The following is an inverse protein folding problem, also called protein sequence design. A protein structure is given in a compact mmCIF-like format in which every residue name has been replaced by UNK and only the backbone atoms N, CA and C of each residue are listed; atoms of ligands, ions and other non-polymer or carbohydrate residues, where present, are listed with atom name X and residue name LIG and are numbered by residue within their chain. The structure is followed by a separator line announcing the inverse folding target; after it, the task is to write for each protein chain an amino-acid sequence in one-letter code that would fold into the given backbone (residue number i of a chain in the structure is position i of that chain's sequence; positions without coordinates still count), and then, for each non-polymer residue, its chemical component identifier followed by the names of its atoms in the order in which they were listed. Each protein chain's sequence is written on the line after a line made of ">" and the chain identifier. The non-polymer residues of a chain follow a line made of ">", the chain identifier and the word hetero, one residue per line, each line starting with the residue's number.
data_IF_857621680164
#
_entry.id   IF_857621680164
#
_cell.length_a   1.000
_cell.length_b   1.000
_cell.length_c   1.000
_cell.angle_alpha   90.00
_cell.angle_beta   90.00
_cell.angle_gamma   90.00
#
_symmetry.space_group_name_H-M   'P 1'
#
loop_
_entity.id
_entity.type
_entity.pdbx_description
1 polymer ?
#
# COMPACT_ATOMS: atom_id res chain seq x y z
N UNK A 1 48.49 -16.33 23.77
CA UNK A 1 48.55 -15.77 23.59
C UNK A 1 47.47 -15.57 22.37
N UNK A 2 47.76 -16.47 22.02
CA UNK A 2 46.25 -16.76 20.78
C UNK A 2 44.99 -16.91 21.00
N UNK A 3 44.45 -17.46 22.16
CA UNK A 3 43.37 -17.64 23.10
C UNK A 3 42.80 -16.09 23.14
N UNK A 4 43.76 -14.99 23.49
CA UNK A 4 43.12 -13.84 24.14
C UNK A 4 43.01 -12.79 22.58
N UNK A 5 43.81 -13.26 21.47
CA UNK A 5 43.30 -12.33 20.10
C UNK A 5 42.33 -12.99 19.33
N UNK A 6 42.12 -14.07 19.61
CA UNK A 6 40.69 -14.48 19.07
C UNK A 6 39.13 -14.15 20.16
N UNK A 7 39.69 -14.29 21.22
CA UNK A 7 38.38 -13.99 21.56
C UNK A 7 38.20 -11.89 21.51
N UNK A 8 39.28 -11.26 21.90
CA UNK A 8 39.01 -10.01 21.35
C UNK A 8 38.85 -9.54 19.86
N UNK A 9 38.84 -10.34 18.84
CA UNK A 9 38.27 -10.88 17.81
C UNK A 9 37.07 -10.91 17.47
N UNK A 10 36.30 -11.74 18.46
CA UNK A 10 35.06 -11.93 17.89
C UNK A 10 34.09 -11.48 19.00
N UNK A 11 34.74 -10.37 20.26
CA UNK A 11 34.22 -9.36 20.75
C UNK A 11 34.02 -8.15 19.70
N UNK A 12 35.53 -7.80 18.90
CA UNK A 12 35.17 -6.37 17.67
C UNK A 12 33.97 -7.03 16.87
N UNK A 13 33.51 -8.42 16.77
CA UNK A 13 33.31 -8.49 15.37
C UNK A 13 31.69 -8.67 15.62
N UNK A 14 31.42 -8.87 16.88
CA UNK A 14 29.69 -8.55 17.54
C UNK A 14 29.87 -7.17 18.12
N UNK A 15 30.77 -6.24 17.93
CA UNK A 15 30.53 -4.86 17.80
C UNK A 15 29.83 -4.42 16.86
N UNK A 16 30.37 -4.68 15.70
CA UNK A 16 30.20 -4.15 14.44
C UNK A 16 28.91 -4.51 13.78
N UNK A 17 28.05 -5.93 14.44
CA UNK A 17 26.92 -6.51 13.90
C UNK A 17 25.65 -5.37 14.53
N UNK A 18 25.71 -4.40 15.09
CA UNK A 18 24.57 -3.26 15.78
C UNK A 18 24.83 -2.25 15.13
N UNK A 19 24.86 -1.59 13.87
CA UNK A 19 25.24 -0.51 13.08
C UNK A 19 23.67 -0.72 12.86
N UNK A 20 22.31 0.10 13.42
CA UNK A 20 21.30 0.25 13.44
C UNK A 20 21.22 1.03 11.95
N UNK A 21 20.51 0.61 11.56
CA UNK A 21 20.04 0.95 9.86
C UNK A 21 19.25 1.71 10.49
N UNK A 22 18.92 2.72 10.82
CA UNK A 22 17.48 3.89 10.92
C UNK A 22 17.17 3.93 8.99
N UNK A 23 16.28 2.60 8.78
CA UNK A 23 15.50 2.72 8.04
C UNK A 23 14.99 3.70 7.74
N UNK A 24 15.15 5.25 7.24
CA UNK A 24 14.45 6.25 7.41
C UNK A 24 12.92 5.98 6.62
N UNK A 25 12.11 6.29 7.90
CA UNK A 25 10.91 6.11 7.81
C UNK A 25 10.36 7.35 6.85
N UNK A 26 9.91 6.55 5.71
CA UNK A 26 9.68 7.11 4.51
C UNK A 26 8.17 7.12 4.89
N UNK A 27 7.44 8.41 4.85
CA UNK A 27 6.19 8.56 5.03
C UNK A 27 5.34 7.04 4.34
N UNK A 28 4.61 6.41 5.03
CA UNK A 28 4.05 5.08 4.95
C UNK A 28 2.50 5.43 3.79
N UNK A 29 2.96 6.90 3.17
CA UNK A 29 1.99 7.61 2.57
C UNK A 29 1.51 6.02 1.60
N UNK A 30 0.25 5.86 2.17
CA UNK A 30 -0.77 5.20 1.06
C UNK A 30 -1.19 5.81 -0.42
N UNK A 31 -0.05 5.30 -1.09
CA UNK A 31 -0.58 5.56 -2.56
C UNK A 31 -2.24 5.67 -3.46
N UNK A 32 -2.25 6.31 -4.11
CA UNK A 32 -3.57 5.65 -5.31
C UNK A 32 -2.64 4.40 -6.30
N UNK A 33 -3.66 3.85 -6.34
CA UNK A 33 -2.97 2.67 -7.19
C UNK A 33 -3.62 3.45 -8.85
N UNK A 34 -3.77 4.37 -9.18
CA UNK A 34 -3.59 5.26 -10.64
C UNK A 34 -3.27 6.42 -10.45
N UNK A 35 -2.28 6.86 -11.62
CA UNK A 35 -1.91 8.17 -11.52
C UNK A 35 -2.81 8.78 -12.14
N UNK A 36 -3.28 9.62 -10.93
CA UNK A 36 -4.66 10.48 -11.55
C UNK A 36 -4.93 11.27 -10.57
N UNK A 37 -6.00 12.63 -10.08
CA UNK A 37 -5.86 13.77 -9.69
C UNK A 37 -7.05 13.13 -8.93
N UNK A 38 -7.97 12.75 -7.62
CA UNK A 38 -8.92 12.41 -7.44
C UNK A 38 -9.89 13.51 -7.34
N UNK A 39 -10.85 13.35 -7.57
CA UNK A 39 -12.28 14.80 -7.95
C UNK A 39 -11.75 15.78 -9.19
N UNK A 40 -10.90 15.31 -9.92
CA UNK A 40 -10.46 15.89 -11.18
C UNK A 40 -10.56 14.84 -12.56
N UNK A 41 -9.97 14.15 -12.30
CA UNK A 41 -9.56 12.82 -13.53
C UNK A 41 -10.09 11.74 -13.16
N UNK A 42 -10.04 11.22 -11.88
CA UNK A 42 -10.86 10.09 -11.56
C UNK A 42 -11.60 10.12 -9.97
N UNK A 43 -12.41 9.35 -9.77
CA UNK A 43 -13.40 9.29 -8.91
C UNK A 43 -13.53 7.83 -8.30
N UNK A 44 -13.94 7.21 -7.25
CA UNK A 44 -14.36 6.18 -6.62
C UNK A 44 -15.69 5.76 -7.00
N UNK A 45 -15.86 5.13 -7.30
CA UNK A 45 -17.50 4.86 -7.76
C UNK A 45 -18.36 3.48 -6.64
N UNK A 46 -17.47 2.57 -6.47
CA UNK A 46 -17.57 1.92 -5.13
C UNK A 46 -16.35 1.31 -4.42
N UNK A 47 -17.01 0.98 -3.36
CA UNK A 47 -16.23 0.40 -2.18
C UNK A 47 -16.17 -0.98 -1.60
N UNK A 48 -15.39 -2.06 -1.55
CA UNK A 48 -14.89 -3.06 -0.79
C UNK A 48 -16.83 -2.84 -0.27
N UNK A 49 -16.95 -4.00 -0.24
CA UNK A 49 -18.08 -4.48 0.92
C UNK A 49 -17.99 -5.35 2.06
N UNK A 50 -18.12 -4.88 2.83
CA UNK A 50 -18.00 -5.34 4.21
C UNK A 50 -19.13 -6.17 5.12
N UNK A 51 -20.76 -6.06 4.68
CA UNK A 51 -21.42 -6.62 4.78
C UNK A 51 -21.19 -8.20 4.98
N UNK A 52 -22.10 -8.53 6.20
CA UNK A 52 -22.32 -9.71 6.84
C UNK A 52 -22.96 -10.89 6.18
N UNK A 53 -22.89 -11.81 5.65
CA UNK A 53 -23.73 -12.78 4.85
C UNK A 53 -24.27 -12.12 3.47
N UNK A 54 -25.72 -11.36 3.05
CA UNK A 54 -26.05 -10.85 1.91
C UNK A 54 -26.21 -9.59 2.21
N UNK A 55 -25.59 -8.48 3.48
CA UNK A 55 -26.08 -7.83 3.76
C UNK A 55 -24.73 -6.95 2.26
N UNK A 56 -25.31 -5.35 2.33
CA UNK A 56 -24.49 -5.29 1.11
C UNK A 56 -23.83 -3.89 1.84
N UNK A 57 -22.69 -3.42 2.31
CA UNK A 57 -22.33 -1.95 3.10
C UNK A 57 -21.33 -1.78 2.84
N UNK A 58 -20.65 -0.71 2.33
CA UNK A 58 -19.10 0.28 2.14
C UNK A 58 -18.63 0.20 3.83
N UNK A 59 -17.26 0.64 3.86
CA UNK A 59 -16.99 0.93 5.38
C UNK A 59 -17.63 1.87 6.18
N UNK A 60 -18.88 2.99 5.37
CA UNK A 60 -19.15 3.97 6.13
C UNK A 60 -20.34 3.39 6.05
N UNK A 61 -20.91 1.83 6.01
CA UNK A 61 -22.43 1.42 6.28
C UNK A 61 -23.16 2.11 5.14
N UNK A 62 -22.80 2.64 4.28
CA UNK A 62 -23.49 3.39 3.11
C UNK A 62 -23.55 2.10 1.77
N UNK A 63 -24.46 2.48 1.03
CA UNK A 63 -24.82 1.73 -0.30
C UNK A 63 -23.43 1.44 -1.52
N UNK A 64 -22.61 2.19 -1.42
CA UNK A 64 -21.48 2.93 -2.11
C UNK A 64 -20.41 1.64 -2.78
N UNK A 65 -21.43 0.08 -2.79
CA UNK A 65 -20.52 -1.17 -2.82
C UNK A 65 -21.65 -1.78 -3.54
N UNK A 66 -21.40 -3.64 -3.54
CA UNK A 66 -22.18 -4.32 -4.16
C UNK A 66 -22.08 -5.60 -3.46
N UNK A 67 -22.75 -6.31 -3.31
CA UNK A 67 -22.92 -8.17 -2.77
C UNK A 67 -21.89 -8.59 -3.27
N UNK A 68 -20.95 -8.51 -2.13
CA UNK A 68 -19.54 -9.49 -2.53
C UNK A 68 -18.65 -8.56 -2.99
N UNK A 69 -18.43 -7.39 -3.31
CA UNK A 69 -17.42 -6.82 -4.01
C UNK A 69 -16.10 -6.64 -3.20
N UNK A 70 -15.25 -6.72 -3.80
CA UNK A 70 -13.82 -7.05 -2.83
C UNK A 70 -12.59 -6.29 -2.97
N UNK A 71 -13.12 -5.37 -4.39
CA UNK A 71 -11.94 -3.66 -4.72
C UNK A 71 -12.56 -2.87 -4.17
N UNK A 72 -12.04 -1.97 -4.61
CA UNK A 72 -12.12 -0.21 -4.84
C UNK A 72 -12.28 -0.12 -6.62
N UNK A 73 -13.52 0.25 -6.95
CA UNK A 73 -13.64 0.98 -8.05
C UNK A 73 -13.32 2.61 -8.58
N UNK A 74 -12.51 2.58 -9.47
CA UNK A 74 -12.52 3.90 -9.80
C UNK A 74 -12.63 4.43 -11.36
N UNK A 75 -13.63 4.96 -11.32
CA UNK A 75 -13.79 6.01 -13.05
C UNK A 75 -12.77 7.01 -13.24
N UNK A 76 -12.60 6.39 -14.72
CA UNK A 76 -11.78 7.93 -15.33
C UNK A 76 -12.43 8.76 -15.83
N UNK A 77 -11.91 9.82 -16.06
CA UNK A 77 -12.96 11.00 -16.31
C UNK A 77 -13.76 10.45 -17.47
N UNK A 78 -12.75 10.01 -19.07
CA UNK A 78 -14.42 9.70 -20.17
C UNK A 78 -13.46 8.17 -20.79
N UNK A 79 -14.16 8.10 -21.92
CA UNK A 79 -13.42 6.83 -22.93
C UNK A 79 -12.49 7.20 -23.56
N UNK A 80 -11.72 8.53 -24.01
CA UNK A 80 -10.86 9.16 -24.35
C UNK A 80 -9.66 8.94 -23.52
N UNK A 81 -10.02 9.14 -22.18
CA UNK A 81 -8.90 8.98 -21.12
C UNK A 81 -8.56 7.40 -21.08
N UNK A 82 -9.80 6.73 -21.07
CA UNK A 82 -9.60 4.88 -21.02
C UNK A 82 -8.41 4.94 -22.29
N UNK A 83 -8.70 4.87 -23.62
CA UNK A 83 -8.05 4.92 -24.86
C UNK A 83 -6.53 5.00 -25.05
N UNK A 84 -6.30 6.11 -24.45
CA UNK A 84 -5.44 6.59 -24.15
C UNK A 84 -4.38 6.20 -23.10
N UNK A 85 -4.82 5.00 -22.35
CA UNK A 85 -4.39 4.51 -21.34
C UNK A 85 -4.83 5.09 -19.61
N UNK A 86 -4.62 4.91 -18.59
CA UNK A 86 -4.04 5.28 -17.43
C UNK A 86 -3.08 4.18 -16.58
N UNK A 87 -2.08 4.65 -16.21
CA UNK A 87 -0.68 3.87 -15.44
C UNK A 87 -1.69 3.39 -13.90
N UNK A 88 -1.37 2.00 -14.03
CA UNK A 88 -1.71 1.38 -12.79
C UNK A 88 -0.37 0.85 -11.97
N UNK A 89 -0.57 1.34 -10.92
CA UNK A 89 0.17 0.84 -9.93
C UNK A 89 -0.17 0.01 -9.03
N UNK A 90 0.78 -0.95 -8.40
CA UNK A 90 0.30 -2.22 -7.36
C UNK A 90 -0.10 -1.78 -5.97
N UNK A 91 -1.39 -1.88 -5.67
CA UNK A 91 -1.44 -1.71 -4.49
C UNK A 91 -0.83 -2.52 -3.45
N UNK A 92 -0.35 -2.23 -2.58
CA UNK A 92 0.39 -3.08 -1.43
C UNK A 92 -0.76 -3.52 0.00
#
# INVERSE_FOLDING_TARGET
>A
MQRAAIFLIVIAMMAIGFARHEAAARPDNLLLPLDCAPGRDCWVVRYVDHGPGTEVQDYACGPMTGDGHKGTDFAVRDLAAVTKGVEVFAAA
#
